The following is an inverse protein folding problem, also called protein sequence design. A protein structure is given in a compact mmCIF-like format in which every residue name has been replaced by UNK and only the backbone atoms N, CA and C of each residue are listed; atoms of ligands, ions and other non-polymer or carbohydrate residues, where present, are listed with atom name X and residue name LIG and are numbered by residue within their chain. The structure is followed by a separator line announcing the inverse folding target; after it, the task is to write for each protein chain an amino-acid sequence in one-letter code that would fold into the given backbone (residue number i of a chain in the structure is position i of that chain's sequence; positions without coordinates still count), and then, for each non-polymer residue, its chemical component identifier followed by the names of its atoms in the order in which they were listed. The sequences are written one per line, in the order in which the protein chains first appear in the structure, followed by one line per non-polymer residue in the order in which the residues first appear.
data_IF_809812893524
#
_entry.id   IF_809812893524
#
_cell.length_a   1.000
_cell.length_b   1.000
_cell.length_c   1.000
_cell.angle_alpha   90.00
_cell.angle_beta   90.00
_cell.angle_gamma   90.00
#
_symmetry.space_group_name_H-M   'P 1'
#
loop_
_entity.id
_entity.type
_entity.pdbx_description
1 polymer ?
#
# COMPACT_ATOMS: atom_id res chain seq x y z
N UNK A 1 -24.48 -54.04 32.07
CA UNK A 1 -23.98 -52.25 31.87
C UNK A 1 -24.66 -51.59 32.00
N UNK A 2 -24.91 -50.88 33.21
CA UNK A 2 -26.37 -49.91 33.48
C UNK A 2 -26.85 -48.81 32.47
N UNK A 3 -28.03 -49.15 31.61
CA UNK A 3 -28.18 -48.29 31.18
C UNK A 3 -29.18 -46.90 31.33
N UNK A 4 -28.94 -46.85 32.20
CA UNK A 4 -28.81 -45.21 33.03
C UNK A 4 -28.09 -44.48 33.42
N UNK A 5 -26.77 -45.13 32.60
CA UNK A 5 -25.35 -44.08 33.05
C UNK A 5 -25.77 -44.38 31.45
N UNK A 6 -25.48 -44.70 30.27
CA UNK A 6 -25.80 -44.35 29.07
C UNK A 6 -26.14 -43.34 28.94
N UNK A 7 -27.59 -43.07 29.58
CA UNK A 7 -28.41 -41.97 29.01
C UNK A 7 -27.88 -40.74 29.83
N UNK A 8 -26.93 -40.67 30.72
CA UNK A 8 -26.91 -39.47 31.53
C UNK A 8 -25.81 -39.13 30.90
N UNK A 9 -24.71 -40.18 30.16
CA UNK A 9 -23.59 -39.60 29.40
C UNK A 9 -23.91 -38.82 28.53
N UNK A 10 -24.68 -39.78 27.32
CA UNK A 10 -25.32 -38.94 26.26
C UNK A 10 -25.97 -37.42 26.14
N UNK A 11 -26.45 -37.54 27.16
CA UNK A 11 -27.08 -36.30 28.01
C UNK A 11 -26.10 -35.22 28.31
N UNK A 12 -24.76 -35.70 28.90
CA UNK A 12 -24.12 -34.70 29.30
C UNK A 12 -23.31 -33.89 27.31
N UNK A 13 -22.95 -34.83 26.57
CA UNK A 13 -22.39 -34.81 25.87
C UNK A 13 -22.84 -34.12 25.34
N UNK A 14 -24.49 -34.51 24.54
CA UNK A 14 -25.21 -33.99 24.18
C UNK A 14 -25.42 -32.20 23.97
N UNK A 15 -25.60 -32.24 25.74
CA UNK A 15 -25.43 -30.32 26.04
C UNK A 15 -24.39 -29.74 25.63
N UNK A 16 -22.79 -30.20 26.33
CA UNK A 16 -21.11 -30.04 25.69
C UNK A 16 -21.30 -29.58 24.28
N UNK A 17 -21.47 -30.28 23.24
CA UNK A 17 -21.42 -29.91 21.93
C UNK A 17 -22.60 -28.98 21.92
N UNK A 18 -23.76 -28.89 22.51
CA UNK A 18 -25.13 -27.93 21.54
C UNK A 18 -24.05 -26.16 22.08
N UNK A 19 -23.76 -26.49 24.08
CA UNK A 19 -22.63 -25.56 24.12
C UNK A 19 -21.86 -24.86 23.13
N UNK A 20 -21.07 -25.79 22.61
CA UNK A 20 -19.77 -25.31 21.87
C UNK A 20 -20.59 -24.71 20.76
N UNK A 21 -21.35 -25.41 20.10
CA UNK A 21 -21.71 -24.75 18.86
C UNK A 21 -22.56 -24.00 18.76
N UNK A 22 -22.90 -23.58 19.97
CA UNK A 22 -23.33 -21.95 20.41
C UNK A 22 -22.40 -20.91 20.40
N UNK A 23 -21.27 -21.22 21.04
CA UNK A 23 -20.24 -20.24 21.75
C UNK A 23 -19.75 -19.88 20.75
N UNK A 24 -19.39 -20.57 19.64
CA UNK A 24 -18.68 -20.45 18.28
C UNK A 24 -19.89 -19.62 17.21
N UNK A 25 -20.66 -20.00 16.97
CA UNK A 25 -21.73 -19.39 16.45
C UNK A 25 -21.84 -17.89 16.71
N UNK A 26 -22.02 -17.60 18.40
CA UNK A 26 -22.11 -16.49 18.80
C UNK A 26 -20.48 -15.37 18.37
N UNK A 27 -19.74 -16.01 18.61
CA UNK A 27 -18.39 -15.29 18.74
C UNK A 27 -18.34 -15.16 16.92
N UNK A 28 -18.51 -16.06 16.19
CA UNK A 28 -18.15 -16.14 14.81
C UNK A 28 -19.59 -14.58 14.03
N UNK A 29 -20.17 -14.66 14.71
CA UNK A 29 -21.22 -13.24 14.24
C UNK A 29 -20.78 -11.90 14.82
N UNK A 30 -20.51 -12.02 16.21
CA UNK A 30 -20.00 -10.45 16.95
C UNK A 30 -19.23 -10.48 16.07
N UNK A 31 -18.05 -11.39 15.40
CA UNK A 31 -17.14 -10.66 14.55
C UNK A 31 -17.35 -10.19 13.57
N UNK A 32 -18.56 -10.94 12.82
CA UNK A 32 -19.19 -10.31 11.59
C UNK A 32 -19.90 -9.26 11.47
N UNK A 33 -20.59 -8.73 13.13
CA UNK A 33 -21.36 -7.63 13.04
C UNK A 33 -20.32 -6.60 13.13
N UNK A 34 -19.24 -6.64 13.63
CA UNK A 34 -18.13 -5.93 14.29
C UNK A 34 -17.23 -5.29 13.00
N UNK A 35 -16.79 -6.09 12.20
CA UNK A 35 -16.44 -6.22 11.00
C UNK A 35 -17.33 -5.40 9.95
N UNK A 36 -18.89 -5.67 10.06
CA UNK A 36 -19.49 -5.19 8.83
C UNK A 36 -20.51 -3.16 9.60
N UNK A 37 -19.63 -3.01 10.77
CA UNK A 37 -19.88 -2.13 11.49
C UNK A 37 -18.53 -1.10 11.19
N UNK A 38 -17.91 -1.53 11.12
CA UNK A 38 -16.69 -0.94 10.96
C UNK A 38 -16.28 -0.80 9.39
N UNK A 39 -16.55 -1.56 8.39
CA UNK A 39 -16.58 -1.23 7.19
C UNK A 39 -17.95 -0.36 6.79
N UNK A 40 -18.80 -0.12 7.40
CA UNK A 40 -19.78 0.63 6.91
C UNK A 40 -19.17 2.45 7.64
N UNK A 41 -18.79 2.31 8.78
CA UNK A 41 -18.08 3.44 9.22
C UNK A 41 -17.02 4.45 8.47
N UNK A 42 -16.32 3.47 7.76
CA UNK A 42 -15.02 3.13 7.07
C UNK A 42 -15.93 4.20 5.78
N UNK A 43 -16.77 3.30 5.19
CA UNK A 43 -17.26 3.97 3.77
C UNK A 43 -18.14 5.08 3.81
N UNK A 44 -18.70 5.49 4.84
CA UNK A 44 -19.08 7.14 5.38
C UNK A 44 -18.10 7.71 5.25
N UNK A 45 -17.10 7.77 6.13
CA UNK A 45 -16.07 8.80 6.43
C UNK A 45 -14.95 8.37 5.40
N UNK A 46 -14.90 7.47 4.26
CA UNK A 46 -13.81 7.97 3.13
C UNK A 46 -14.95 8.81 1.86
N UNK A 47 -15.78 8.01 1.88
CA UNK A 47 -17.14 9.18 0.55
C UNK A 47 -16.54 10.51 1.00
N UNK A 48 -16.54 11.39 2.20
CA UNK A 48 -16.31 12.30 2.48
C UNK A 48 -14.68 12.73 1.89
N UNK A 49 -13.60 12.19 2.19
CA UNK A 49 -12.40 11.85 1.84
C UNK A 49 -12.53 12.08 0.23
N UNK A 50 -12.59 11.04 -0.37
CA UNK A 50 -12.33 10.45 -1.44
C UNK A 50 -13.26 12.23 -2.30
N UNK A 51 -14.15 12.74 -2.26
CA UNK A 51 -14.67 13.94 -2.98
C UNK A 51 -13.68 15.13 -3.00
N UNK A 52 -12.75 15.31 -1.36
CA UNK A 52 -11.89 16.14 -1.29
C UNK A 52 -10.72 15.57 -2.12
N UNK A 53 -10.54 14.44 -2.60
CA UNK A 53 -9.60 14.37 -3.90
C UNK A 53 -9.88 13.82 -5.06
N UNK A 54 -11.15 14.58 -5.42
CA UNK A 54 -11.09 14.59 -6.72
C UNK A 54 -10.63 15.64 -7.58
N UNK A 55 -10.04 16.74 -6.89
CA UNK A 55 -9.22 17.62 -7.50
C UNK A 55 -7.62 16.64 -7.61
N UNK A 56 -7.36 15.53 -7.31
CA UNK A 56 -5.82 14.85 -7.72
C UNK A 56 -6.84 13.76 -9.03
N UNK A 57 -7.41 13.85 -9.00
CA UNK A 57 -8.09 12.87 -10.36
C UNK A 57 -7.21 13.19 -11.85
N UNK A 58 -6.60 11.81 -12.11
CA UNK A 58 -6.01 12.20 -13.13
C UNK A 58 -6.83 12.73 -14.57
N UNK A 59 -8.16 11.93 -14.72
CA UNK A 59 -9.14 12.20 -15.81
C UNK A 59 -9.88 13.48 -15.18
N UNK A 60 -9.50 14.13 -14.28
CA UNK A 60 -10.25 15.55 -13.89
C UNK A 60 -10.40 16.43 -14.90
N UNK A 61 -11.29 17.79 -14.93
CA UNK A 61 -11.14 18.94 -15.60
C UNK A 61 -10.33 19.64 -15.22
N UNK A 62 -8.92 19.98 -14.42
CA UNK A 62 -8.39 20.48 -13.73
C UNK A 62 -7.75 21.12 -14.57
N UNK A 63 -7.60 22.49 -14.40
CA UNK A 63 -6.52 23.40 -14.59
C UNK A 63 -4.74 22.61 -14.83
N UNK A 64 -4.70 23.35 -15.85
CA UNK A 64 -2.81 22.31 -16.05
C UNK A 64 -1.99 22.47 -14.71
N UNK A 65 -1.92 23.24 -13.67
CA UNK A 65 -1.34 23.91 -12.93
C UNK A 65 -2.19 23.75 -11.49
N UNK A 66 -1.87 23.30 -10.56
CA UNK A 66 -2.29 23.84 -8.83
C UNK A 66 -1.60 25.07 -8.50
N UNK A 67 -2.76 25.98 -8.19
CA UNK A 67 -1.57 27.23 -7.14
C UNK A 67 -1.16 26.67 -5.98
N UNK A 68 0.04 27.54 -5.76
CA UNK A 68 0.46 27.47 -4.12
C UNK A 68 -0.90 27.44 -3.08
N UNK A 69 -1.79 28.71 -3.38
CA UNK A 69 -3.23 28.86 -2.30
C UNK A 69 -3.73 27.34 -2.18
N UNK A 70 -4.11 26.92 -3.60
CA UNK A 70 -5.29 25.44 -3.64
C UNK A 70 -4.69 24.25 -2.86
N UNK A 71 -3.39 24.37 -3.53
CA UNK A 71 -2.30 23.26 -2.78
C UNK A 71 -2.55 23.61 -1.14
N UNK A 72 -2.28 24.87 -0.48
CA UNK A 72 -2.67 24.93 0.86
C UNK A 72 -3.80 24.84 1.16
N UNK A 73 -5.14 25.30 0.67
CA UNK A 73 -6.29 24.52 0.94
C UNK A 73 -6.77 23.28 0.65
N UNK A 74 -5.87 23.04 0.05
CA UNK A 74 -6.21 21.14 0.27
C UNK A 74 -5.60 20.07 0.95
N UNK A 75 -4.40 20.83 1.74
CA UNK A 75 -3.89 20.27 2.62
C UNK A 75 -4.30 20.31 4.26
N UNK A 76 -4.95 21.93 4.51
CA UNK A 76 -5.77 21.99 5.26
C UNK A 76 -6.90 21.13 5.34
N UNK A 77 -7.91 21.11 4.50
CA UNK A 77 -9.30 20.16 4.41
C UNK A 77 -9.09 19.10 4.61
N UNK A 78 -7.90 18.12 4.12
CA UNK A 78 -7.59 16.98 4.42
C UNK A 78 -6.80 16.58 5.98
N UNK A 79 -6.42 17.82 6.25
CA UNK A 79 -6.04 18.14 7.76
C UNK A 79 -7.16 17.60 8.50
N UNK A 80 -7.93 18.87 8.33
CA UNK A 80 -9.41 18.45 9.41
C UNK A 80 -10.76 17.65 9.00
N UNK A 81 -10.36 16.85 7.78
CA UNK A 81 -10.75 15.65 7.64
C UNK A 81 -10.37 14.57 8.35
N UNK A 82 -8.79 14.46 8.86
CA UNK A 82 -8.47 13.60 9.50
C UNK A 82 -8.53 13.54 10.78
N UNK A 83 -8.82 15.00 11.59
CA UNK A 83 -9.20 15.12 13.07
C UNK A 83 -10.35 15.13 13.14
N UNK A 84 -11.13 15.39 12.69
CA UNK A 84 -13.01 15.41 12.46
C UNK A 84 -13.75 14.40 11.90
N UNK A 85 -13.53 13.83 10.68
CA UNK A 85 -14.43 12.90 10.29
C UNK A 85 -13.91 11.94 10.97
N UNK A 86 -12.73 11.19 9.96
CA UNK A 86 -12.17 9.68 9.57
C UNK A 86 -11.20 9.57 9.66
N UNK A 87 -10.44 10.37 10.03
CA UNK A 87 -8.66 10.13 10.36
C UNK A 87 -8.71 8.92 11.14
N UNK A 88 -9.31 8.16 11.96
CA UNK A 88 -9.40 7.10 13.16
C UNK A 88 -9.54 5.95 12.30
N UNK A 89 -10.67 5.77 11.01
CA UNK A 89 -10.85 4.53 10.47
C UNK A 89 -9.64 4.11 9.35
N UNK A 90 -8.65 4.80 8.96
CA UNK A 90 -7.20 4.62 8.09
C UNK A 90 -6.92 3.54 8.70
N UNK A 91 -7.09 2.48 7.94
CA UNK A 91 -5.94 1.56 8.02
C UNK A 91 -4.30 1.90 8.43
N UNK A 92 -3.60 1.35 8.73
CA UNK A 92 -2.05 1.88 9.08
C UNK A 92 -1.52 2.05 7.42
N UNK A 93 -1.91 1.48 6.17
CA UNK A 93 -1.45 1.34 4.85
C UNK A 93 -2.08 2.64 4.47
N UNK A 94 -3.58 2.97 4.90
CA UNK A 94 -4.03 3.69 4.19
C UNK A 94 -3.79 5.63 4.99
N UNK A 95 -3.37 5.20 6.38
CA UNK A 95 -2.94 6.03 6.87
C UNK A 95 -1.45 6.32 6.50
N UNK A 96 -0.32 5.71 6.25
CA UNK A 96 0.76 5.98 5.39
C UNK A 96 0.96 6.75 4.20
N UNK A 97 -0.18 6.20 3.30
CA UNK A 97 -0.52 6.96 1.87
C UNK A 97 -0.96 8.33 2.13
N UNK A 98 -1.95 8.29 2.99
CA UNK A 98 -2.30 9.74 3.85
C UNK A 98 -0.80 11.19 4.21
N UNK A 99 -0.22 10.50 5.01
CA UNK A 99 0.71 10.98 5.63
C UNK A 99 1.60 11.81 4.28
N UNK A 100 1.91 10.44 3.59
CA UNK A 100 2.91 10.49 2.26
C UNK A 100 2.31 12.12 1.39
N UNK A 101 0.67 11.81 1.09
CA UNK A 101 0.22 12.89 0.27
C UNK A 101 0.33 14.68 0.97
N UNK A 102 -0.17 14.44 2.27
CA UNK A 102 0.22 15.50 2.85
C UNK A 102 1.64 16.10 2.93
N UNK A 103 2.55 15.30 3.32
CA UNK A 103 4.00 15.48 3.21
C UNK A 103 4.31 16.40 1.82
N UNK A 104 4.13 15.33 1.05
CA UNK A 104 4.13 16.41 -0.96
C UNK A 104 3.11 17.83 -1.03
N UNK A 105 2.31 17.65 -0.25
CA UNK A 105 1.39 18.95 -0.48
C UNK A 105 1.93 20.29 0.20
N UNK A 106 2.55 19.42 1.58
CA UNK A 106 3.58 20.60 2.20
C UNK A 106 4.93 21.32 1.77
N UNK A 107 5.61 20.41 0.81
CA UNK A 107 6.70 20.78 0.17
C UNK A 107 6.47 21.68 -1.38
N UNK A 108 5.37 21.23 -1.69
CA UNK A 108 4.52 22.33 -3.06
C UNK A 108 4.35 23.72 -2.53
N UNK A 109 3.67 24.00 -1.28
CA UNK A 109 3.82 25.17 -0.66
C UNK A 109 4.83 25.79 -0.62
N UNK A 110 5.77 25.27 -0.16
CA UNK A 110 7.27 26.19 0.16
C UNK A 110 7.83 26.31 -1.40
N UNK A 111 7.81 25.54 -2.50
CA UNK A 111 8.03 25.90 -4.16
C UNK A 111 7.03 27.10 -4.61
N UNK A 112 7.62 27.85 -5.22
CA UNK A 112 6.55 28.95 -5.82
C UNK A 112 6.46 28.79 -6.87
N UNK A 113 6.90 27.75 -7.95
CA UNK A 113 6.43 27.37 -9.28
C UNK A 113 6.45 25.78 -8.86
N UNK A 114 4.91 25.44 -9.29
CA UNK A 114 4.60 23.88 -9.30
C UNK A 114 5.00 23.53 -11.14
N UNK A 115 5.90 22.59 -11.54
CA UNK A 115 5.75 21.92 -12.61
C UNK A 115 5.26 20.62 -13.04
N UNK A 116 5.10 20.67 -14.23
CA UNK A 116 4.29 19.47 -14.73
C UNK A 116 4.68 18.10 -13.88
N UNK A 117 6.03 17.77 -13.33
CA UNK A 117 6.04 16.38 -12.84
C UNK A 117 5.73 16.42 -11.12
N UNK A 118 6.02 17.47 -10.86
CA UNK A 118 5.29 17.47 -9.68
C UNK A 118 3.69 17.66 -9.04
N UNK A 119 2.85 17.63 -10.37
CA UNK A 119 1.22 17.79 -10.02
C UNK A 119 0.98 16.09 -10.43
N UNK A 120 2.11 15.40 -11.15
CA UNK A 120 1.70 13.83 -11.75
C UNK A 120 2.26 13.43 -10.36
N UNK A 121 3.57 13.45 -9.77
CA UNK A 121 3.87 13.37 -8.53
C UNK A 121 2.17 13.33 -7.00
N UNK A 122 1.84 14.49 -7.07
CA UNK A 122 0.59 14.78 -6.32
C UNK A 122 -0.76 13.82 -6.78
N UNK A 123 -0.74 14.00 -8.38
CA UNK A 123 -2.10 13.00 -8.36
C UNK A 123 -1.63 11.01 -8.24
N UNK A 124 -0.37 10.84 -8.72
CA UNK A 124 -0.16 9.07 -8.14
C UNK A 124 -0.36 8.92 -6.80
N UNK A 125 -0.07 10.26 -5.37
CA UNK A 125 0.27 10.03 -4.27
C UNK A 125 -1.96 10.19 -3.67
N UNK A 126 -2.40 11.03 -4.83
CA UNK A 126 -3.52 10.92 -4.43
C UNK A 126 -4.32 9.05 -4.84
N UNK A 127 -3.81 8.82 -5.86
CA UNK A 127 -4.25 8.03 -6.31
C UNK A 127 -3.98 6.60 -5.69
N UNK A 128 -2.63 6.65 -4.76
CA UNK A 128 -2.50 5.47 -4.15
C UNK A 128 -3.15 5.71 -2.66
N UNK A 129 -3.58 6.64 -1.98
CA UNK A 129 -4.44 7.02 -1.00
C UNK A 129 -5.95 6.23 -1.29
N UNK A 130 -6.24 6.47 -2.54
CA UNK A 130 -7.94 6.60 -3.12
C UNK A 130 -7.85 4.58 -3.28
N UNK A 131 -6.78 3.75 -3.82
CA UNK A 131 -6.83 2.82 -3.61
C UNK A 131 -6.47 2.19 -2.28
N UNK A 132 -5.63 2.39 -1.50
CA UNK A 132 -5.86 1.98 0.19
C UNK A 132 -7.10 2.25 0.53
N UNK A 133 -8.24 3.36 0.34
CA UNK A 133 -9.34 3.59 1.14
C UNK A 133 -10.19 2.19 0.21
N UNK A 134 -9.74 2.03 -1.19
CA UNK A 134 -11.00 0.74 -1.63
C UNK A 134 -10.45 -0.50 -1.11
N UNK A 135 -9.59 -1.05 -0.98
CA UNK A 135 -9.19 -2.23 -0.17
C UNK A 135 -9.19 -2.17 1.30
N UNK A 136 -9.38 -1.01 2.22
CA UNK A 136 -9.95 -0.91 3.51
C UNK A 136 -11.60 -1.32 3.68
N UNK A 137 -12.03 -1.05 2.70
CA UNK A 137 -13.62 -0.81 2.23
C UNK A 137 -14.11 -2.06 1.40
N UNK A 138 -13.06 -2.86 1.14
CA UNK A 138 -12.90 -3.89 0.17
C UNK A 138 -13.58 -4.32 -1.16
N UNK A 139 -14.12 -3.43 -1.70
CA UNK A 139 -14.28 -3.03 -2.57
C UNK A 139 -13.61 -3.44 -4.16
N UNK A 140 -12.40 -3.19 -3.80
CA UNK A 140 -10.91 -4.00 -4.89
C UNK A 140 -10.83 -5.53 -4.02
N UNK A 141 -10.45 -6.56 -2.84
CA UNK A 141 -11.05 -7.31 -2.63
C UNK A 141 -12.09 -8.30 -3.56
N UNK A 142 -11.57 -9.17 -4.48
CA UNK A 142 -12.08 -10.39 -4.88
C UNK A 142 -12.79 -10.91 -3.24
N UNK A 143 -13.92 -11.59 -3.82
CA UNK A 143 -14.53 -12.07 -1.77
C UNK A 143 -13.62 -13.64 -2.07
N UNK A 144 -13.42 -13.92 -0.70
CA UNK A 144 -13.01 -14.88 -0.55
C UNK A 144 -13.65 -15.87 -0.08
N UNK A 145 -13.63 -16.51 -1.48
CA UNK A 145 -14.90 -17.46 -0.76
C UNK A 145 -13.75 -19.06 -0.23
N UNK A 146 -14.98 -19.50 0.81
CA UNK A 146 -14.33 -20.53 1.78
C UNK A 146 -14.04 -21.55 1.18
N UNK A 147 -12.58 -22.33 1.30
CA UNK A 147 -12.14 -23.67 0.50
C UNK A 147 -11.53 -23.17 -0.80
N UNK A 148 -11.52 -21.98 -1.08
CA UNK A 148 -10.45 -21.82 -2.70
C UNK A 148 -9.68 -21.27 -1.92
N UNK A 149 -8.68 -21.93 -2.02
CA UNK A 149 -6.87 -21.27 -2.04
C UNK A 149 -6.53 -20.24 -2.67
N UNK A 150 -6.43 -19.21 -2.48
CA UNK A 150 -6.11 -17.98 -3.95
C UNK A 150 -5.52 -18.82 -5.16
N UNK A 151 -5.89 -18.49 -6.16
CA UNK A 151 -5.64 -19.38 -7.39
C UNK A 151 -4.16 -18.57 -7.84
N UNK A 152 -4.51 -17.66 -8.17
CA UNK A 152 -3.08 -16.59 -8.24
C UNK A 152 -2.00 -16.91 -7.33
N UNK A 153 -1.84 -17.58 -6.27
CA UNK A 153 -0.77 -17.80 -5.40
C UNK A 153 -0.08 -18.85 -6.15
N UNK A 154 -0.13 -19.33 -7.61
CA UNK A 154 0.04 -20.56 -7.96
C UNK A 154 0.39 -20.41 -9.50
N UNK A 155 0.58 -19.29 -10.10
CA UNK A 155 1.24 -18.43 -11.17
C UNK A 155 2.34 -17.85 -10.90
N UNK A 156 3.80 -18.77 -11.91
CA UNK A 156 4.88 -18.70 -12.24
C UNK A 156 5.94 -17.89 -11.86
N UNK A 157 7.14 -18.08 -11.94
CA UNK A 157 8.39 -16.95 -11.58
C UNK A 157 8.19 -16.16 -12.73
N UNK A 158 7.34 -15.16 -11.84
CA UNK A 158 7.13 -13.41 -12.87
C UNK A 158 8.63 -12.68 -12.95
N UNK A 159 9.31 -12.98 -13.97
CA UNK A 159 10.22 -12.00 -13.84
C UNK A 159 9.75 -10.47 -14.63
N UNK A 160 9.89 -9.38 -13.96
CA UNK A 160 9.74 -8.03 -14.73
C UNK A 160 11.41 -7.25 -14.70
N UNK A 161 11.41 -6.71 -15.98
CA UNK A 161 12.60 -5.32 -16.10
C UNK A 161 12.29 -4.22 -16.06
N UNK A 162 13.03 -3.39 -15.47
CA UNK A 162 12.40 -1.81 -15.36
C UNK A 162 13.92 -1.25 -15.47
N UNK A 163 13.64 0.23 -16.29
CA UNK A 163 14.72 1.15 -16.94
C UNK A 163 14.54 2.76 -16.60
N UNK A 164 15.64 2.78 -16.15
CA UNK A 164 15.41 4.49 -15.37
C UNK A 164 15.41 5.50 -16.18
N UNK A 165 16.14 4.96 -17.44
CA UNK A 165 16.44 6.46 -18.65
C UNK A 165 16.49 5.26 -20.07
N UNK A 166 16.31 6.77 -20.87
CA UNK A 166 17.05 5.45 -22.12
C UNK A 166 18.00 5.27 -22.59
N UNK A 167 19.22 6.17 -21.53
CA UNK A 167 20.48 5.03 -21.76
C UNK A 167 20.37 4.33 -20.79
N UNK A 168 19.61 3.03 -20.46
CA UNK A 168 19.54 2.07 -19.68
C UNK A 168 20.18 1.62 -18.48
N UNK A 169 20.97 3.07 -18.25
CA UNK A 169 21.97 2.75 -17.14
C UNK A 169 21.51 1.81 -15.65
N UNK A 170 20.50 1.05 -15.54
CA UNK A 170 20.01 0.59 -14.42
C UNK A 170 18.51 -0.11 -14.92
N UNK A 171 19.08 -1.67 -15.10
CA UNK A 171 17.82 -2.64 -15.07
C UNK A 171 17.41 -2.93 -13.38
N UNK A 172 16.49 -2.77 -13.26
CA UNK A 172 15.95 -3.60 -11.84
C UNK A 172 14.67 -5.01 -12.56
N UNK A 173 15.35 -6.38 -12.15
CA UNK A 173 14.68 -7.55 -12.37
C UNK A 173 13.62 -7.97 -10.83
N UNK A 174 12.35 -7.76 -11.00
CA UNK A 174 11.38 -8.18 -10.12
C UNK A 174 11.11 -9.71 -10.85
N UNK A 175 12.03 -11.11 -9.54
CA UNK A 175 11.68 -12.06 -9.65
C UNK A 175 10.54 -12.31 -8.50
N UNK A 176 9.46 -13.03 -8.95
CA UNK A 176 8.75 -13.65 -8.11
C UNK A 176 8.78 -15.14 -7.76
N UNK A 177 9.26 -15.49 -6.67
CA UNK A 177 9.02 -16.92 -6.82
C UNK A 177 8.32 -17.62 -6.35
N UNK A 178 8.05 -18.67 -6.68
CA UNK A 178 6.92 -19.83 -6.34
C UNK A 178 6.88 -19.58 -4.77
N UNK A 179 5.79 -19.30 -4.34
CA UNK A 179 5.13 -19.14 -2.95
C UNK A 179 5.67 -20.41 -2.14
N UNK A 180 6.84 -20.84 -1.81
CA UNK A 180 7.13 -21.97 -0.74
C UNK A 180 7.33 -21.59 -0.06
N UNK A 181 6.88 -21.50 1.37
CA UNK A 181 7.22 -20.92 2.61
C UNK A 181 7.65 -19.53 2.99
N UNK A 182 6.55 -18.83 2.51
CA UNK A 182 6.80 -17.40 3.47
C UNK A 182 8.03 -16.74 2.53
N UNK A 183 9.03 -17.05 1.49
CA UNK A 183 9.86 -16.28 1.25
C UNK A 183 9.55 -15.09 0.46
N UNK A 184 10.29 -14.09 1.04
CA UNK A 184 10.07 -12.91 0.17
C UNK A 184 10.75 -13.08 -1.69
N UNK A 185 9.99 -12.24 -2.34
CA UNK A 185 10.70 -12.12 -3.50
C UNK A 185 11.61 -11.75 -3.92
N UNK A 186 12.45 -12.60 -4.66
CA UNK A 186 13.67 -12.07 -4.90
C UNK A 186 14.19 -10.63 -5.60
N UNK A 187 14.63 -10.11 -5.50
CA UNK A 187 14.30 -8.60 -6.49
C UNK A 187 16.32 -8.67 -6.44
N UNK A 188 16.50 -8.36 -8.00
CA UNK A 188 17.82 -8.30 -8.22
C UNK A 188 17.73 -6.73 -9.31
N UNK A 189 18.88 -6.51 -9.28
CA UNK A 189 19.13 -4.99 -9.96
C UNK A 189 20.59 -5.47 -10.79
N UNK A 190 20.39 -5.12 -12.07
CA UNK A 190 21.80 -4.89 -12.53
C UNK A 190 21.73 -3.82 -13.44
N UNK A 191 23.07 -3.13 -13.96
CA UNK A 191 23.59 -2.29 -14.40
C UNK A 191 24.78 -1.90 -14.48
N UNK A 192 25.64 -1.18 -15.33
CA UNK A 192 26.76 -1.40 -15.79
C UNK A 192 27.47 -0.25 -14.47
N UNK A 193 26.78 0.30 -13.65
CA UNK A 193 27.48 1.72 -12.93
C UNK A 193 27.35 0.77 -11.67
N UNK A 194 26.75 -0.51 -11.26
CA UNK A 194 26.80 -0.49 -10.18
C UNK A 194 27.91 -1.45 -9.64
N UNK A 195 28.47 -1.39 -8.22
CA UNK A 195 29.90 -1.69 -7.84
C UNK A 195 29.28 -3.07 -7.64
N UNK A 196 30.14 -3.88 -8.14
CA UNK A 196 30.37 -5.41 -8.14
C UNK A 196 30.52 -5.54 -6.80
N UNK A 197 29.35 -6.46 -6.63
CA UNK A 197 29.04 -7.04 -5.14
C UNK A 197 28.28 -5.81 -4.28
N UNK A 198 27.14 -4.99 -4.44
CA UNK A 198 26.22 -4.68 -3.85
C UNK A 198 25.05 -4.97 -4.36
N UNK A 199 24.42 -6.29 -4.06
CA UNK A 199 23.03 -6.14 -4.24
C UNK A 199 22.16 -6.06 -3.92
N UNK A 200 20.73 -5.09 -4.15
CA UNK A 200 19.88 -3.91 -3.42
C UNK A 200 19.16 -5.65 -3.35
N UNK A 201 18.93 -5.24 -2.01
CA UNK A 201 17.60 -6.36 -0.81
C UNK A 201 16.34 -5.55 -0.32
N UNK A 202 15.22 -6.58 -0.32
CA UNK A 202 14.32 -6.16 -0.42
C UNK A 202 13.94 -6.23 1.14
N UNK A 203 14.08 -4.73 1.60
CA UNK A 203 13.91 -5.19 3.17
C UNK A 203 12.23 -5.70 3.68
N UNK A 204 11.56 -4.91 3.11
CA UNK A 204 10.38 -5.34 3.21
C UNK A 204 8.98 -5.43 1.95
N UNK A 205 8.16 -6.28 1.81
CA UNK A 205 7.10 -6.16 1.52
C UNK A 205 5.84 -5.69 1.69
N UNK A 206 5.04 -4.44 1.36
CA UNK A 206 3.45 -4.55 1.55
C UNK A 206 2.63 -4.52 0.61
N UNK A 207 2.02 -6.09 0.72
CA UNK A 207 1.29 -6.66 -0.71
C UNK A 207 -0.10 -6.24 -0.93
N UNK A 208 -0.72 -5.45 -0.26
CA UNK A 208 -1.84 -4.56 -0.22
C UNK A 208 -1.59 -3.69 -0.96
N UNK A 209 0.02 -2.79 -1.03
CA UNK A 209 0.17 -1.43 -2.01
C UNK A 209 1.05 -1.75 -3.10
N UNK A 210 1.66 -3.00 -3.21
CA UNK A 210 2.43 -3.40 -4.67
C UNK A 210 3.70 -2.46 -3.72
N UNK A 211 4.35 -2.30 -2.45
CA UNK A 211 4.83 -1.57 -2.02
C UNK A 211 6.36 -2.25 -1.99
N UNK A 212 7.70 -1.70 -2.07
CA UNK A 212 8.92 -2.71 -1.63
C UNK A 212 9.90 -1.43 -1.02
N UNK A 213 10.08 -1.94 0.62
CA UNK A 213 11.25 -1.15 0.47
C UNK A 213 12.00 -1.96 0.21
N UNK A 214 13.06 -1.33 -0.33
CA UNK A 214 14.26 -1.74 -1.04
C UNK A 214 15.72 -0.87 -0.67
N UNK A 215 16.64 -1.28 -0.01
CA UNK A 215 17.91 -0.68 0.38
C UNK A 215 19.01 -0.66 -1.34
N UNK A 216 19.04 0.62 -2.06
CA UNK A 216 19.67 0.95 -2.74
C UNK A 216 21.03 1.10 -2.80
N UNK A 217 22.14 1.10 -3.62
CA UNK A 217 23.25 1.82 -3.12
C UNK A 217 23.28 3.68 -3.41
N UNK A 218 23.99 4.36 -2.54
CA UNK A 218 23.92 5.73 -2.71
C UNK A 218 23.77 6.21 -4.20
N UNK A 219 24.75 5.57 -4.41
CA UNK A 219 25.71 5.85 -6.01
C UNK A 219 24.35 5.94 -7.20
N UNK A 220 23.85 5.39 -7.07
CA UNK A 220 22.09 5.67 -7.81
C UNK A 220 21.26 6.45 -7.58
N UNK A 221 21.68 6.88 -6.25
CA UNK A 221 20.51 8.43 -6.11
C UNK A 221 21.47 9.49 -5.99
N UNK A 222 21.01 10.55 -6.83
CA UNK A 222 21.34 11.66 -7.01
C UNK A 222 21.76 12.56 -5.91
N UNK A 223 21.16 11.89 -4.47
CA UNK A 223 20.45 13.15 -3.91
C UNK A 223 20.90 12.66 -2.37
N UNK A 224 22.26 11.68 -2.62
CA UNK A 224 22.37 10.73 -1.17
C UNK A 224 23.25 11.93 -0.48
N UNK A 225 23.51 11.79 1.09
CA UNK A 225 24.20 12.80 2.11
C UNK A 225 25.54 11.74 1.82
N UNK A 226 26.67 12.90 1.84
CA UNK A 226 28.15 12.45 1.73
C UNK A 226 28.38 11.56 3.19
N UNK A 227 28.89 10.41 2.15
CA UNK A 227 29.21 8.96 3.39
C UNK A 227 28.15 7.89 3.26
N UNK A 228 27.06 8.07 2.90
CA UNK A 228 26.09 7.12 3.16
C UNK A 228 26.24 6.26 1.92
N UNK A 229 26.90 5.11 2.09
CA UNK A 229 26.74 3.75 0.90
C UNK A 229 25.45 2.84 0.60
N UNK A 230 24.71 3.17 1.26
CA UNK A 230 23.37 2.69 1.38
C UNK A 230 21.97 3.27 1.35
N UNK A 231 20.95 3.64 0.67
CA UNK A 231 20.10 4.51 0.81
C UNK A 231 18.38 3.37 1.02
N UNK A 232 17.71 3.38 1.75
CA UNK A 232 16.77 2.72 1.59
C UNK A 232 14.95 3.67 1.27
N UNK A 233 14.79 3.35 -0.16
CA UNK A 233 13.91 3.60 -1.04
C UNK A 233 12.05 2.83 -0.68
N UNK A 234 11.09 3.19 -1.00
CA UNK A 234 10.03 2.87 -1.26
C UNK A 234 10.11 1.84 -2.93
N UNK A 235 9.61 1.22 -3.59
CA UNK A 235 9.37 1.01 -4.60
C UNK A 235 8.00 0.42 -4.86
N UNK A 236 7.25 1.31 -5.80
CA UNK A 236 5.91 1.10 -6.03
C UNK A 236 5.34 0.42 -7.42
N UNK A 237 5.03 -0.73 -7.76
CA UNK A 237 4.31 -1.22 -8.53
C UNK A 237 3.50 -0.93 -9.28
N UNK A 238 2.98 0.44 -10.18
CA UNK A 238 1.74 0.83 -10.61
C UNK A 238 1.57 0.54 -11.98
N UNK A 239 0.25 -0.06 -12.60
CA UNK A 239 0.00 -0.65 -13.77
C UNK A 239 1.03 -1.15 -14.67
N UNK A 240 2.44 -1.83 -14.36
CA UNK A 240 3.35 -2.40 -14.79
C UNK A 240 4.41 -1.44 -14.90
N UNK A 241 4.29 -0.14 -14.43
CA UNK A 241 5.95 0.98 -13.89
C UNK A 241 6.22 0.68 -12.72
N UNK A 242 7.62 0.65 -12.44
CA UNK A 242 7.98 0.88 -11.12
C UNK A 242 8.22 2.36 -10.47
N UNK A 243 7.84 2.64 -9.35
CA UNK A 243 8.23 4.33 -9.10
C UNK A 243 8.71 4.27 -7.91
N UNK A 244 9.89 4.51 -7.75
CA UNK A 244 10.66 5.00 -6.84
C UNK A 244 10.32 6.33 -5.97
N UNK A 245 10.16 5.88 -4.99
CA UNK A 245 9.39 7.14 -3.53
C UNK A 245 10.96 7.73 -3.23
N UNK A 246 10.36 8.87 -1.99
CA UNK A 246 11.11 9.02 -1.52
C UNK A 246 12.22 8.54 -0.77
N UNK A 247 12.90 8.80 0.15
CA UNK A 247 13.98 8.34 1.15
C UNK A 247 12.74 7.74 2.33
N UNK A 248 13.09 7.02 2.88
CA UNK A 248 12.45 6.79 4.54
C UNK A 248 12.96 7.54 5.22
N UNK A 249 14.19 7.97 5.43
CA UNK A 249 14.96 9.17 6.76
C UNK A 249 15.00 10.61 5.72
N UNK A 250 14.41 10.71 4.15
CA UNK A 250 14.81 12.02 4.21
C UNK A 250 13.11 12.28 3.39
N UNK A 251 12.40 12.52 3.93
CA UNK A 251 10.91 12.46 3.50
C UNK A 251 10.53 13.95 2.69
N UNK A 252 11.97 15.24 3.14
CA UNK A 252 11.86 16.35 2.74
C UNK A 252 12.27 16.25 1.08
N UNK A 253 13.07 15.31 0.34
CA UNK A 253 13.49 15.49 -0.82
C UNK A 253 12.08 14.67 -1.33
N UNK A 254 11.20 15.05 -2.47
CA UNK A 254 10.20 14.38 -3.45
C UNK A 254 10.90 14.02 -5.00
N UNK A 255 12.11 13.63 -4.57
CA UNK A 255 12.65 12.72 -6.19
C UNK A 255 12.44 11.32 -6.48
N UNK A 256 11.03 11.70 -6.97
CA UNK A 256 10.29 10.55 -7.82
C UNK A 256 10.80 10.57 -8.71
N UNK A 257 11.43 8.95 -8.80
CA UNK A 257 12.56 8.27 -9.94
C UNK A 257 11.64 7.34 -10.75
N UNK A 258 10.91 7.65 -11.81
CA UNK A 258 9.67 6.73 -12.75
C UNK A 258 10.74 5.20 -13.38
N UNK A 259 10.42 4.50 -13.32
CA UNK A 259 10.83 3.14 -14.21
C UNK A 259 10.09 2.89 -14.77
N UNK A 260 10.94 2.87 -16.63
CA UNK A 260 9.52 2.14 -17.23
C UNK A 260 9.81 0.71 -17.56
N UNK A 261 8.54 0.07 -17.13
CA UNK A 261 8.37 -1.20 -17.78
C UNK A 261 9.18 -1.45 -19.01
N UNK A 262 10.66 -2.47 -19.25
CA UNK A 262 11.31 -2.72 -20.57
C UNK A 262 10.60 -3.90 -21.54
#
# INVERSE_FOLDING_TARGET
MNTWLTLLLTAIVGAAVSGFGTYFTLRTKLRSEYDSDLRQKRLDAYLKLWRLLEVLARYGKLPAKLTAAETGGLADKLQHWYFQDGGLYLSTESRNAFFCLQDVLGQMQAAPETGGDQLDSLRMYGSRLRTGLTYDVGTRSRPRMPGKADENARHGKHEYIYKVDEKERYRLALTFGARFLGRMPKMTMTGPDLPLGEEPSVQRWVKQQSTFVVRVPAAVVSSSSPGETTVERELFVEKGDLVMGPTLRDRQSPSVMLWHRA
#
